data_IF_804588146490
#
_entry.id   IF_804588146490
#
_cell.length_a   1.000
_cell.length_b   1.000
_cell.length_c   1.000
_cell.angle_alpha   90.00
_cell.angle_beta   90.00
_cell.angle_gamma   90.00
#
_symmetry.space_group_name_H-M   'P 1'
#
loop_
_entity.id
_entity.type
_entity.pdbx_description
1 polymer ?
#
# COMPACT_ATOMS: atom_id res chain seq x y z
N UNK A 1 12.02 -38.23 -16.60
CA UNK A 1 11.83 -37.50 -15.59
C UNK A 1 10.74 -37.31 -14.70
N UNK A 2 10.31 -38.21 -13.82
CA UNK A 2 9.45 -37.79 -12.96
C UNK A 2 8.78 -35.93 -12.92
N UNK A 3 7.48 -36.04 -12.44
CA UNK A 3 6.41 -34.81 -12.69
C UNK A 3 7.21 -33.80 -11.31
N UNK A 4 7.38 -34.64 -10.35
CA UNK A 4 8.14 -34.60 -9.15
C UNK A 4 9.21 -33.15 -9.44
N UNK A 5 10.41 -33.96 -10.07
CA UNK A 5 11.37 -33.10 -10.50
C UNK A 5 11.02 -32.04 -11.11
N UNK A 6 10.66 -32.27 -12.20
CA UNK A 6 9.81 -31.10 -13.09
C UNK A 6 9.31 -29.47 -12.06
N UNK A 7 8.78 -29.90 -11.50
CA UNK A 7 8.40 -29.30 -10.41
C UNK A 7 9.32 -28.36 -8.97
N UNK A 8 10.42 -29.25 -8.80
CA UNK A 8 11.61 -28.99 -8.53
C UNK A 8 12.24 -27.89 -9.32
N UNK A 9 12.12 -28.11 -10.34
CA UNK A 9 12.99 -27.25 -11.32
C UNK A 9 12.31 -26.14 -11.41
N UNK A 10 10.87 -26.15 -11.74
CA UNK A 10 10.08 -25.41 -12.00
C UNK A 10 10.23 -23.85 -10.52
N UNK A 11 10.36 -24.86 -9.54
CA UNK A 11 10.34 -23.57 -8.06
C UNK A 11 11.71 -23.15 -8.19
N UNK A 12 12.58 -23.79 -8.72
CA UNK A 12 14.26 -22.80 -8.35
C UNK A 12 13.71 -22.00 -9.45
N UNK A 13 13.35 -21.90 -10.34
CA UNK A 13 13.41 -21.37 -11.97
C UNK A 13 12.22 -20.13 -11.61
N UNK A 14 11.25 -20.41 -11.25
CA UNK A 14 9.86 -19.13 -11.33
C UNK A 14 10.94 -17.89 -11.18
N UNK A 15 11.12 -17.78 -9.88
CA UNK A 15 11.55 -16.25 -9.60
C UNK A 15 12.19 -15.56 -11.12
N UNK A 16 12.77 -15.75 -11.56
CA UNK A 16 13.80 -15.74 -12.68
C UNK A 16 12.25 -15.10 -13.60
N UNK A 17 11.03 -15.18 -13.71
CA UNK A 17 9.47 -15.57 -14.91
C UNK A 17 9.04 -14.54 -14.06
N UNK A 18 8.87 -14.65 -12.49
CA UNK A 18 8.23 -13.52 -12.41
C UNK A 18 8.24 -12.17 -11.83
N UNK A 19 8.23 -11.39 -13.06
CA UNK A 19 8.57 -10.09 -13.02
C UNK A 19 6.90 -9.63 -13.14
N UNK A 20 6.96 -8.68 -12.10
CA UNK A 20 5.67 -7.80 -12.00
C UNK A 20 5.16 -7.03 -13.04
N UNK A 21 4.40 -6.78 -13.81
CA UNK A 21 4.46 -6.06 -14.87
C UNK A 21 4.35 -4.54 -13.90
N UNK A 22 4.03 -4.20 -13.11
CA UNK A 22 3.55 -2.91 -12.47
C UNK A 22 4.91 -2.59 -12.28
N UNK A 23 5.92 -3.77 -11.15
CA UNK A 23 7.73 -3.48 -11.62
C UNK A 23 8.55 -2.78 -12.66
N UNK A 24 8.32 -3.81 -13.54
CA UNK A 24 8.35 -3.14 -15.35
C UNK A 24 8.24 -1.66 -15.49
N UNK A 25 6.86 -1.39 -15.12
CA UNK A 25 5.82 -0.19 -15.62
C UNK A 25 7.11 1.03 -14.49
N UNK A 26 6.94 0.21 -13.24
CA UNK A 26 7.60 1.76 -12.12
C UNK A 26 9.70 2.14 -12.84
N UNK A 27 9.97 1.09 -13.15
CA UNK A 27 11.61 1.14 -13.61
C UNK A 27 10.98 1.71 -14.74
N UNK A 28 10.46 1.59 -16.01
CA UNK A 28 10.61 2.13 -16.88
C UNK A 28 10.38 3.79 -16.79
N UNK A 29 10.05 4.26 -15.66
CA UNK A 29 9.39 5.65 -14.73
C UNK A 29 10.91 5.85 -14.03
N UNK A 30 11.94 4.96 -14.01
CA UNK A 30 12.93 5.23 -13.16
C UNK A 30 12.55 5.23 -11.32
N UNK A 31 11.19 4.83 -11.25
CA UNK A 31 10.71 4.20 -9.71
C UNK A 31 11.60 2.89 -9.17
N UNK A 32 11.43 3.08 -8.46
CA UNK A 32 12.49 1.63 -7.71
C UNK A 32 10.67 1.44 -6.63
N UNK A 33 10.43 0.04 -6.85
CA UNK A 33 9.63 -0.45 -6.09
C UNK A 33 9.74 -1.33 -4.83
N UNK A 34 9.04 -0.54 -3.46
CA UNK A 34 10.02 -0.76 -2.02
C UNK A 34 8.53 -2.21 -1.77
N UNK A 35 8.90 -3.29 -1.82
CA UNK A 35 8.27 -4.40 -1.27
C UNK A 35 8.77 -4.51 0.56
N UNK A 36 7.34 -4.54 1.31
CA UNK A 36 7.13 -4.52 2.95
C UNK A 36 7.10 -6.18 2.67
N UNK A 37 7.48 -6.78 3.87
CA UNK A 37 7.30 -8.29 4.23
C UNK A 37 5.37 -8.61 4.38
N UNK A 38 4.44 -9.84 3.85
CA UNK A 38 3.28 -9.91 4.06
C UNK A 38 3.26 -9.47 5.53
N UNK A 39 2.47 -9.31 5.89
CA UNK A 39 1.59 -9.32 7.60
C UNK A 39 2.41 -7.86 8.43
N UNK A 40 2.92 -7.37 7.84
CA UNK A 40 3.69 -5.92 8.12
C UNK A 40 3.42 -4.89 7.90
N UNK A 41 2.45 -4.40 8.01
CA UNK A 41 1.11 -3.09 7.84
C UNK A 41 1.81 -1.66 8.64
N UNK A 42 2.25 -2.31 9.92
CA UNK A 42 3.06 -1.38 10.83
C UNK A 42 4.94 -0.64 10.35
N UNK A 43 5.47 -1.58 9.10
CA UNK A 43 5.99 -0.45 8.43
C UNK A 43 6.05 -0.14 7.03
N UNK A 44 4.76 0.56 6.91
CA UNK A 44 3.66 1.27 5.85
C UNK A 44 3.85 2.10 6.75
N UNK A 45 4.17 3.72 6.52
CA UNK A 45 3.95 5.02 6.89
C UNK A 45 2.85 5.18 6.41
N UNK A 46 2.32 5.07 5.45
CA UNK A 46 0.61 5.16 4.99
C UNK A 46 -0.75 5.39 6.14
N UNK A 47 0.15 3.89 6.79
CA UNK A 47 -1.00 3.57 7.81
C UNK A 47 -0.90 4.57 9.18
N UNK A 48 -0.35 5.56 8.92
CA UNK A 48 0.02 6.36 10.36
C UNK A 48 -0.93 7.68 9.76
N UNK A 49 -0.86 8.20 8.16
CA UNK A 49 -1.80 8.97 7.84
C UNK A 49 -2.98 8.49 7.85
N UNK A 50 -3.63 7.67 7.29
CA UNK A 50 -4.33 6.42 7.68
C UNK A 50 -5.10 7.05 8.77
N UNK A 51 -4.82 6.49 9.88
CA UNK A 51 -5.02 6.98 11.48
C UNK A 51 -5.59 8.26 11.81
N UNK A 52 -5.10 8.49 11.47
CA UNK A 52 -5.19 10.21 10.99
C UNK A 52 -6.58 10.76 10.47
N UNK A 53 -6.02 10.62 9.21
CA UNK A 53 -7.33 10.98 8.53
C UNK A 53 -8.81 10.40 8.74
N UNK A 54 -8.87 9.08 9.03
CA UNK A 54 -10.16 8.31 9.26
C UNK A 54 -10.54 8.83 10.56
N UNK A 55 -9.72 9.23 11.47
CA UNK A 55 -10.16 9.90 12.62
C UNK A 55 -10.93 11.18 13.02
N UNK A 56 -9.97 11.80 11.70
CA UNK A 56 -10.28 13.20 11.87
C UNK A 56 -12.19 13.09 10.72
N UNK A 57 -12.06 12.12 10.42
CA UNK A 57 -13.75 11.90 9.05
C UNK A 57 -14.35 11.61 10.74
N UNK A 58 -14.11 10.37 11.66
CA UNK A 58 -15.47 9.88 12.33
C UNK A 58 -15.21 10.89 13.20
N UNK A 59 -14.56 11.73 13.80
CA UNK A 59 -14.97 12.96 14.80
C UNK A 59 -15.95 14.21 14.46
N UNK A 60 -15.95 14.43 12.45
CA UNK A 60 -16.66 15.33 12.61
C UNK A 60 -17.46 15.62 11.36
N UNK A 61 -17.57 14.38 11.11
CA UNK A 61 -18.66 13.52 10.06
C UNK A 61 -20.16 13.72 11.11
N UNK A 62 -21.14 14.54 10.35
CA UNK A 62 -22.31 14.59 11.08
C UNK A 62 -23.48 14.80 10.30
N UNK A 63 -23.09 14.54 9.48
CA UNK A 63 -24.28 14.60 8.09
C UNK A 63 -24.02 12.22 8.01
N UNK A 64 -23.13 12.04 7.67
CA UNK A 64 -22.81 10.54 7.34
C UNK A 64 -23.04 10.54 5.91
N UNK A 65 -23.17 12.05 4.89
CA UNK A 65 -23.37 12.02 3.49
C UNK A 65 -21.81 11.93 2.98
N UNK A 66 -21.66 11.22 1.86
CA UNK A 66 -20.52 11.10 0.56
C UNK A 66 -19.98 12.41 0.62
N UNK A 67 -20.50 13.49 0.68
CA UNK A 67 -19.73 14.89 0.32
C UNK A 67 -19.65 15.60 1.26
N UNK A 68 -19.63 15.15 2.55
CA UNK A 68 -19.14 15.67 3.88
C UNK A 68 -17.95 15.05 4.28
N UNK A 69 -18.07 13.64 4.00
CA UNK A 69 -17.02 12.59 4.02
C UNK A 69 -15.27 12.88 2.96
N UNK A 70 -15.76 13.35 1.73
CA UNK A 70 -14.81 13.43 0.84
C UNK A 70 -14.20 14.53 1.33
N UNK A 71 -14.69 16.21 1.66
CA UNK A 71 -14.55 17.31 1.96
C UNK A 71 -13.48 16.89 3.28
N UNK A 72 -14.21 16.16 4.27
CA UNK A 72 -13.24 16.43 5.44
C UNK A 72 -12.15 14.94 5.26
N UNK A 73 -11.76 14.58 4.30
CA UNK A 73 -10.94 13.39 4.50
C UNK A 73 -9.71 14.24 3.36
N UNK A 74 -10.38 15.42 2.30
CA UNK A 74 -8.86 16.08 1.93
C UNK A 74 -8.09 17.55 2.36
N UNK A 75 -9.46 17.40 3.97
CA UNK A 75 -9.03 18.40 4.75
C UNK A 75 -8.11 17.62 5.95
N UNK A 76 -8.59 16.44 6.26
CA UNK A 76 -7.74 15.63 7.13
C UNK A 76 -6.33 15.63 6.73
N UNK A 77 -6.23 15.40 5.29
CA UNK A 77 -4.93 14.74 4.41
C UNK A 77 -3.95 16.06 4.75
N UNK A 78 -4.27 16.85 4.13
CA UNK A 78 -3.76 18.79 4.10
C UNK A 78 -3.44 18.71 5.43
N UNK A 79 -3.72 18.18 6.13
CA UNK A 79 -3.47 18.55 7.83
C UNK A 79 -2.51 17.37 8.70
N UNK A 80 -1.91 16.53 7.79
CA UNK A 80 -0.85 15.35 8.27
C UNK A 80 0.22 16.37 7.89
N UNK A 81 0.92 16.33 9.22
CA UNK A 81 2.58 16.84 9.05
C UNK A 81 3.54 15.50 9.77
N UNK A 82 4.41 15.44 9.14
CA UNK A 82 5.65 14.74 10.12
C UNK A 82 5.64 14.59 11.49
N UNK A 83 5.48 15.48 12.38
CA UNK A 83 5.82 16.02 13.71
C UNK A 83 4.55 15.34 14.25
N UNK A 84 3.23 15.43 13.77
CA UNK A 84 1.70 14.78 14.17
C UNK A 84 1.94 13.43 14.02
N UNK A 85 1.87 13.08 15.48
CA UNK A 85 1.51 11.31 15.86
C UNK A 85 -0.09 11.25 16.31
N UNK A 86 -0.54 10.37 15.44
CA UNK A 86 -1.30 9.36 15.34
C UNK A 86 -2.67 9.24 16.40
#
# INVERSE_FOLDING_TARGET
MLKVNLLEIVDQEKYKYQQCIVDEMAAAQGITVLRLSPYHCDLNPIELVWAQAKGHVARHNRSFKMEEVKKLLLESISNVTPDKRA
#
